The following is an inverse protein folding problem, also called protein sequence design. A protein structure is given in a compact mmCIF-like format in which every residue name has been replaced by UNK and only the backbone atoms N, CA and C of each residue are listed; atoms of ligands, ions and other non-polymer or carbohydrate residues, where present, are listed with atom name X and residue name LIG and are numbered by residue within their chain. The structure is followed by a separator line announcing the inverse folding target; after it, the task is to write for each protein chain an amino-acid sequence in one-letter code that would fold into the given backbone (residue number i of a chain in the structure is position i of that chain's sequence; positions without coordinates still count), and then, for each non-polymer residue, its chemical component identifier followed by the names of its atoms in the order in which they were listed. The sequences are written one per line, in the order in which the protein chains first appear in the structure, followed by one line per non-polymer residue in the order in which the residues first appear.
data_IF_404398170035
#
_entry.id   IF_404398170035
#
_cell.length_a   1.000
_cell.length_b   1.000
_cell.length_c   1.000
_cell.angle_alpha   90.00
_cell.angle_beta   90.00
_cell.angle_gamma   90.00
#
_symmetry.space_group_name_H-M   'P 1'
#
loop_
_entity.id
_entity.type
_entity.pdbx_description
1 polymer ?
#
# COMPACT_ATOMS: atom_id res chain seq x y z
N UNK A 1 -10.15 17.51 12.40
CA UNK A 1 -11.57 17.42 11.54
C UNK A 1 -11.16 17.84 10.82
N UNK A 2 -11.52 17.14 9.03
CA UNK A 2 -11.40 17.41 7.86
C UNK A 2 -12.43 18.47 7.40
N UNK A 3 -13.78 17.15 7.82
CA UNK A 3 -14.84 18.16 7.33
C UNK A 3 -15.82 17.32 8.46
N UNK A 4 -17.16 18.24 8.63
CA UNK A 4 -18.30 17.60 9.45
C UNK A 4 -19.18 17.40 8.26
N UNK A 5 -19.37 15.51 8.49
CA UNK A 5 -20.75 14.96 7.23
C UNK A 5 -22.14 14.69 8.19
N UNK A 6 -23.31 14.77 7.60
CA UNK A 6 -24.16 14.34 8.71
C UNK A 6 -24.23 12.71 9.06
N UNK A 7 -24.43 12.33 10.17
CA UNK A 7 -24.67 10.96 10.56
C UNK A 7 -25.18 10.39 9.91
N UNK A 8 -24.95 8.59 9.61
CA UNK A 8 -25.25 8.00 9.26
C UNK A 8 -25.77 6.78 10.06
N UNK A 9 -26.85 6.00 10.15
CA UNK A 9 -27.05 4.74 11.01
C UNK A 9 -25.98 3.94 11.01
N UNK A 10 -25.22 4.08 12.16
CA UNK A 10 -24.13 2.67 11.99
C UNK A 10 -22.77 3.70 12.40
N UNK A 11 -22.83 5.11 12.74
CA UNK A 11 -21.71 5.97 12.92
C UNK A 11 -21.53 5.67 14.97
N UNK A 12 -20.09 5.87 14.41
CA UNK A 12 -19.65 5.66 16.21
C UNK A 12 -20.02 6.88 16.97
N UNK A 13 -21.05 6.92 17.87
CA UNK A 13 -21.62 8.03 18.54
C UNK A 13 -20.28 8.79 19.53
N UNK A 14 -19.32 8.52 19.79
CA UNK A 14 -17.94 8.83 20.24
C UNK A 14 -17.55 10.16 18.97
N UNK A 15 -17.70 10.00 17.45
CA UNK A 15 -17.12 10.98 16.68
C UNK A 15 -18.30 11.86 16.51
N UNK A 16 -19.23 11.80 17.23
CA UNK A 16 -20.30 13.13 16.82
C UNK A 16 -20.13 14.61 17.66
N UNK A 17 -20.10 15.19 16.83
CA UNK A 17 -19.29 16.74 16.76
C UNK A 17 -20.94 17.45 18.06
N UNK A 18 -20.64 17.20 19.01
CA UNK A 18 -21.61 17.65 19.83
C UNK A 18 -22.20 19.05 19.76
N UNK A 19 -20.80 19.81 19.88
CA UNK A 19 -21.03 21.15 19.76
C UNK A 19 -22.13 22.02 18.82
N UNK A 20 -21.22 20.82 17.36
CA UNK A 20 -22.38 21.25 15.96
C UNK A 20 -23.58 20.80 15.75
N UNK A 21 -24.01 19.68 16.30
CA UNK A 21 -25.15 19.02 16.41
C UNK A 21 -25.84 19.86 17.29
N UNK A 22 -25.85 20.65 18.30
CA UNK A 22 -26.35 21.18 19.84
C UNK A 22 -27.58 22.46 19.18
N UNK A 23 -26.30 22.78 18.03
CA UNK A 23 -26.89 24.01 17.70
C UNK A 23 -27.42 24.16 16.40
N UNK A 24 -27.82 22.77 15.77
CA UNK A 24 -28.60 22.89 14.21
C UNK A 24 -29.97 22.79 14.87
N UNK A 25 -30.83 23.14 14.35
CA UNK A 25 -32.37 23.41 14.55
C UNK A 25 -32.73 22.24 14.40
N UNK A 26 -33.12 21.58 13.88
CA UNK A 26 -33.17 20.02 13.32
C UNK A 26 -32.67 18.70 13.73
N UNK A 27 -32.04 19.10 15.19
CA UNK A 27 -31.54 17.80 16.06
C UNK A 27 -30.70 16.97 14.99
N UNK A 28 -30.33 17.73 14.29
CA UNK A 28 -29.18 16.23 13.00
C UNK A 28 -27.95 16.21 13.70
N UNK A 29 -27.47 14.70 14.10
CA UNK A 29 -26.52 14.33 14.46
C UNK A 29 -24.98 14.77 13.35
N UNK A 30 -24.04 15.53 13.49
CA UNK A 30 -22.80 15.64 12.48
C UNK A 30 -21.99 14.63 13.49
N UNK A 31 -21.51 14.42 12.34
CA UNK A 31 -19.96 12.88 12.68
C UNK A 31 -19.04 13.67 12.14
N UNK A 32 -17.68 13.77 12.92
CA UNK A 32 -16.30 14.22 12.67
C UNK A 32 -15.24 13.23 12.21
N UNK A 33 -15.68 13.78 10.59
CA UNK A 33 -14.28 12.90 9.53
C UNK A 33 -13.19 13.30 9.70
N UNK A 34 -12.32 12.39 10.20
CA UNK A 34 -10.97 12.43 9.76
C UNK A 34 -10.47 12.70 8.37
N UNK A 35 -10.45 12.89 7.53
CA UNK A 35 -9.85 12.17 6.31
C UNK A 35 -8.62 11.61 6.63
N UNK A 36 -8.68 10.27 6.58
CA UNK A 36 -7.18 9.75 6.21
C UNK A 36 -6.41 9.92 5.83
N UNK A 37 -5.96 11.16 5.67
CA UNK A 37 -4.82 11.26 5.10
C UNK A 37 -4.17 9.87 3.91
N UNK A 38 -4.69 9.42 3.45
CA UNK A 38 -4.14 7.93 2.88
C UNK A 38 -2.64 8.33 1.93
N UNK A 39 -1.22 8.97 2.63
CA UNK A 39 -0.87 8.74 1.53
C UNK A 39 -0.29 7.27 1.83
N UNK A 40 -0.91 6.75 0.64
CA UNK A 40 -0.73 5.31 0.90
C UNK A 40 0.52 4.91 1.28
N UNK A 41 0.53 4.27 2.18
CA UNK A 41 2.13 4.23 2.93
C UNK A 41 2.88 3.47 2.11
N UNK A 42 4.62 3.92 1.89
CA UNK A 42 5.39 3.02 1.12
C UNK A 42 5.72 1.52 1.90
N UNK A 43 5.51 0.84 0.49
CA UNK A 43 5.26 -1.06 0.51
C UNK A 43 6.39 -1.01 0.57
N UNK A 44 7.08 -2.85 1.42
CA UNK A 44 8.27 -2.84 1.49
C UNK A 44 7.87 -4.48 0.51
N UNK A 45 8.62 -4.64 -0.12
CA UNK A 45 8.19 -6.44 -0.70
C UNK A 45 9.36 -7.27 -0.73
N UNK A 46 9.33 -8.03 0.40
CA UNK A 46 10.27 -8.86 1.04
C UNK A 46 10.48 -10.21 -0.29
N UNK A 47 11.36 -10.34 -0.59
CA UNK A 47 11.27 -11.32 -1.69
C UNK A 47 12.72 -12.54 -1.62
N UNK A 48 12.58 -13.50 -1.67
CA UNK A 48 13.42 -15.02 -1.64
C UNK A 48 12.87 -16.05 -2.22
N UNK A 49 13.83 -16.58 -2.60
CA UNK A 49 13.91 -18.16 -3.26
C UNK A 49 15.04 -18.85 -2.66
N UNK A 50 14.32 -19.88 -1.41
CA UNK A 50 15.48 -20.83 -1.27
C UNK A 50 15.34 -21.89 -1.91
N UNK A 51 16.46 -21.83 -2.75
CA UNK A 51 16.95 -22.78 -3.43
C UNK A 51 17.58 -24.42 -2.76
N UNK A 52 16.76 -25.03 -2.10
CA UNK A 52 17.35 -26.31 -1.74
C UNK A 52 16.59 -27.67 -2.30
N UNK A 53 17.62 -28.23 -3.05
CA UNK A 53 17.72 -29.30 -3.48
C UNK A 53 16.84 -29.93 -5.17
N UNK A 54 18.25 -30.54 -6.06
CA UNK A 54 18.13 -30.75 -6.79
C UNK A 54 17.26 -29.82 -8.65
N UNK A 55 18.79 -30.16 -9.68
CA UNK A 55 18.78 -29.75 -11.34
C UNK A 55 17.93 -28.98 -11.87
N UNK A 56 16.70 -28.28 -11.28
CA UNK A 56 15.83 -27.72 -12.37
C UNK A 56 15.97 -25.96 -11.70
N UNK A 57 17.36 -25.86 -11.58
CA UNK A 57 17.79 -24.86 -10.99
C UNK A 57 17.13 -23.34 -11.47
N UNK A 58 17.73 -23.21 -12.86
CA UNK A 58 16.85 -22.54 -13.89
C UNK A 58 15.68 -21.46 -13.48
N UNK A 59 14.65 -22.66 -13.59
CA UNK A 59 13.49 -22.30 -14.18
C UNK A 59 12.41 -21.63 -12.90
N UNK A 60 13.34 -21.95 -11.38
CA UNK A 60 12.11 -21.44 -10.70
C UNK A 60 13.12 -20.07 -9.97
N UNK A 61 14.07 -19.79 -10.23
CA UNK A 61 15.09 -18.57 -10.13
C UNK A 61 13.88 -17.57 -10.93
N UNK A 62 13.54 -17.84 -12.52
CA UNK A 62 12.99 -17.10 -13.05
C UNK A 62 11.18 -16.79 -12.59
N UNK A 63 10.78 -18.52 -12.50
CA UNK A 63 9.47 -18.15 -11.48
C UNK A 63 9.02 -17.19 -10.80
N UNK A 64 9.94 -17.15 -9.46
CA UNK A 64 10.10 -16.27 -8.65
C UNK A 64 10.17 -14.79 -8.42
N UNK A 65 11.45 -14.74 -9.71
CA UNK A 65 11.44 -13.15 -10.15
C UNK A 65 10.22 -12.66 -10.94
N UNK A 66 9.67 -13.40 -11.78
CA UNK A 66 8.18 -12.77 -12.54
C UNK A 66 7.06 -12.49 -11.38
N UNK A 67 7.16 -13.76 -10.35
CA UNK A 67 6.02 -13.54 -9.52
C UNK A 67 5.99 -12.23 -8.60
N UNK A 68 7.66 -11.97 -8.22
CA UNK A 68 7.42 -10.43 -7.83
C UNK A 68 7.49 -9.59 -8.41
N UNK A 69 8.04 -9.68 -9.90
CA UNK A 69 7.85 -8.40 -10.66
C UNK A 69 6.24 -8.47 -10.83
N UNK A 70 5.12 -8.90 -10.47
CA UNK A 70 4.02 -9.23 -10.52
C UNK A 70 3.42 -8.65 -9.76
N UNK A 71 3.71 -8.64 -8.71
CA UNK A 71 3.72 -7.82 -7.71
C UNK A 71 3.55 -5.95 -7.42
N UNK A 72 4.97 -6.36 -7.06
CA UNK A 72 5.51 -4.90 -7.50
C UNK A 72 4.93 -4.14 -8.33
N UNK A 73 4.94 -4.65 -9.74
CA UNK A 73 4.20 -3.75 -11.04
C UNK A 73 2.68 -3.42 -10.52
N UNK A 74 1.70 -4.17 -10.03
CA UNK A 74 0.54 -3.83 -9.60
C UNK A 74 0.52 -2.80 -8.55
N UNK A 75 1.26 -2.89 -7.51
CA UNK A 75 1.16 -1.83 -6.51
C UNK A 75 1.69 -0.43 -7.59
N UNK A 76 2.90 -0.31 -8.17
CA UNK A 76 3.53 0.86 -8.62
C UNK A 76 2.01 1.27 -9.67
N UNK A 77 1.54 0.28 -9.81
CA UNK A 77 -0.05 0.78 -11.05
C UNK A 77 -1.02 1.31 -9.96
N UNK A 78 -1.28 1.24 -8.75
CA UNK A 78 -2.10 1.54 -8.00
C UNK A 78 -1.80 2.67 -7.41
N UNK A 79 -0.62 3.49 -7.56
CA UNK A 79 0.26 4.62 -7.16
C UNK A 79 0.73 4.35 -6.02
N UNK A 80 1.23 3.38 -5.20
CA UNK A 80 1.80 2.98 -4.15
C UNK A 80 3.25 2.50 -4.29
N UNK A 81 3.97 3.72 -3.44
CA UNK A 81 5.51 3.19 -3.59
C UNK A 81 6.28 2.17 -3.11
N UNK A 82 6.44 1.73 -4.14
CA UNK A 82 7.42 0.36 -3.98
C UNK A 82 8.94 0.24 -3.30
N UNK A 83 8.84 -0.53 -2.16
CA UNK A 83 10.38 -1.05 -2.02
C UNK A 83 10.32 -2.42 -2.14
N UNK A 84 11.59 -2.66 -2.48
CA UNK A 84 12.06 -4.43 -2.75
C UNK A 84 13.09 -4.61 -1.51
N UNK A 85 13.30 -5.61 -0.66
CA UNK A 85 14.56 -6.43 0.05
C UNK A 85 14.51 -7.54 -0.90
N UNK A 86 15.66 -7.96 -0.74
CA UNK A 86 16.29 -9.39 -1.48
C UNK A 86 17.19 -9.42 -0.40
N UNK A 87 18.15 -10.70 -0.30
CA UNK A 87 18.80 -11.20 0.75
C UNK A 87 20.31 -10.50 -0.01
N UNK A 88 20.50 -10.17 -0.85
CA UNK A 88 22.02 -9.15 -0.93
C UNK A 88 21.64 -7.49 -1.48
N UNK A 89 20.57 -7.27 -1.58
CA UNK A 89 20.17 -6.05 -2.22
C UNK A 89 18.54 -5.27 -1.46
N UNK A 90 18.51 -4.51 -0.75
CA UNK A 90 17.59 -3.19 -0.65
C UNK A 90 17.35 -2.25 -1.11
N UNK A 91 16.82 -2.03 -2.02
CA UNK A 91 15.52 -0.66 -2.65
C UNK A 91 14.86 -0.17 -2.04
N UNK A 92 14.98 1.60 -1.42
CA UNK A 92 14.24 1.87 -0.63
C UNK A 92 12.80 2.43 -1.56
N UNK A 93 12.09 2.51 -0.80
CA UNK A 93 10.15 2.63 -1.93
C UNK A 93 10.41 4.01 -2.94
N UNK A 94 10.29 3.78 -3.76
CA UNK A 94 10.23 4.68 -4.96
C UNK A 94 9.24 4.27 -5.95
N UNK A 95 8.58 5.56 -6.76
CA UNK A 95 7.59 5.24 -7.92
C UNK A 95 8.19 5.96 -9.35
N UNK A 96 7.38 6.09 -10.11
CA UNK A 96 7.55 6.11 -11.86
C UNK A 96 8.34 5.20 -12.54
N UNK A 97 8.58 5.50 -13.38
CA UNK A 97 8.73 4.46 -14.53
C UNK A 97 10.07 4.45 -14.36
N UNK A 98 10.59 4.89 -13.81
CA UNK A 98 12.73 4.67 -13.78
C UNK A 98 12.96 4.10 -12.75
N UNK A 99 11.90 4.10 -11.37
CA UNK A 99 11.85 3.23 -9.96
C UNK A 99 11.73 1.74 -10.57
N UNK A 100 10.30 1.52 -11.61
CA UNK A 100 9.70 0.61 -11.63
C UNK A 100 10.97 -0.27 -12.83
N UNK A 101 11.67 0.21 -13.73
CA UNK A 101 12.73 -0.38 -14.59
C UNK A 101 14.24 -0.74 -13.48
N UNK A 102 14.35 -0.08 -12.47
CA UNK A 102 15.18 -0.49 -11.49
C UNK A 102 14.85 -1.67 -10.52
N UNK A 103 13.57 -1.50 -9.98
CA UNK A 103 13.05 -2.79 -9.61
C UNK A 103 13.36 -4.19 -10.65
N UNK A 104 12.72 -4.19 -11.51
CA UNK A 104 12.69 -5.16 -12.43
C UNK A 104 14.24 -5.39 -12.70
N UNK A 105 15.37 -4.35 -12.93
CA UNK A 105 16.76 -4.85 -13.01
C UNK A 105 16.95 -5.52 -11.96
N UNK A 106 16.74 -5.58 -11.06
CA UNK A 106 17.06 -6.46 -9.67
C UNK A 106 16.69 -7.46 -9.91
N UNK A 107 15.67 -7.68 -10.13
CA UNK A 107 15.03 -9.21 -9.96
C UNK A 107 15.03 -10.23 -11.57
N UNK A 108 15.97 -9.38 -12.88
CA UNK A 108 16.61 -10.08 -13.89
C UNK A 108 17.78 -10.91 -13.62
N UNK A 109 18.36 -10.03 -12.50
CA UNK A 109 19.94 -10.30 -12.13
C UNK A 109 19.90 -11.63 -11.24
N UNK A 110 18.68 -12.21 -10.42
CA UNK A 110 18.70 -12.17 -8.90
C UNK A 110 18.50 -14.10 -9.16
#
# INVERSE_FOLDING_TARGET
FDHLREYQRGDPLRDVHWKTAAKRPDDELVVTEYADDETVGAVTVAAECRSRRFDELADRDDEWAAATASVVTVLLERGAPVGLSLPDETQQPGDGREHHRELLGLLAVA
#
